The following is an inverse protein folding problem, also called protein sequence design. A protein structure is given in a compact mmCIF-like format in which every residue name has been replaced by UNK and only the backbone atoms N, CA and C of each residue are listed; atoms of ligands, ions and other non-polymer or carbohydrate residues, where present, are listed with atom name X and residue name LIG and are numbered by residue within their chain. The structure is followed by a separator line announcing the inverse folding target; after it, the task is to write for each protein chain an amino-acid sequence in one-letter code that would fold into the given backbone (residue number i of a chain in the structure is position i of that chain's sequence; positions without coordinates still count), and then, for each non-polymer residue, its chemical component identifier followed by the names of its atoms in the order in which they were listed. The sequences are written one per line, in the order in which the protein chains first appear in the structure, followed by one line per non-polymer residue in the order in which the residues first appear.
data_IF_383295361876
#
_entry.id   IF_383295361876
#
_cell.length_a   1.000
_cell.length_b   1.000
_cell.length_c   1.000
_cell.angle_alpha   90.00
_cell.angle_beta   90.00
_cell.angle_gamma   90.00
#
_symmetry.space_group_name_H-M   'P 1'
#
loop_
_entity.id
_entity.type
_entity.pdbx_description
1 polymer ?
#
# COMPACT_ATOMS: atom_id res chain seq x y z
N UNK A 1 21.84 -15.05 61.45
CA UNK A 1 21.65 -14.13 60.01
C UNK A 1 20.82 -14.62 59.25
N UNK A 2 19.55 -13.54 59.19
CA UNK A 2 18.92 -14.17 57.97
C UNK A 2 19.39 -12.62 57.10
N UNK A 3 19.66 -13.44 55.78
CA UNK A 3 19.82 -13.08 54.74
C UNK A 3 18.68 -12.70 53.82
N UNK A 4 17.64 -11.61 54.01
CA UNK A 4 16.88 -11.21 53.06
C UNK A 4 17.14 -10.83 51.80
N UNK A 5 16.53 -11.73 51.02
CA UNK A 5 16.89 -11.88 49.66
C UNK A 5 16.12 -10.85 48.68
N UNK A 6 16.53 -9.86 48.56
CA UNK A 6 15.90 -9.45 47.51
C UNK A 6 15.56 -9.19 46.62
N UNK A 7 14.15 -9.38 46.02
CA UNK A 7 14.02 -9.74 44.47
C UNK A 7 13.75 -8.55 43.89
N UNK A 8 15.00 -7.89 43.04
CA UNK A 8 14.33 -7.13 42.21
C UNK A 8 13.96 -7.71 40.72
N UNK A 9 13.07 -7.46 40.29
CA UNK A 9 11.91 -7.93 39.41
C UNK A 9 12.31 -6.82 38.60
N UNK A 10 13.34 -7.16 37.09
CA UNK A 10 13.50 -6.66 36.20
C UNK A 10 12.65 -6.01 35.50
N UNK A 11 12.10 -5.31 35.34
CA UNK A 11 10.79 -4.97 34.83
C UNK A 11 11.70 -5.00 33.10
N UNK A 12 11.68 -5.86 32.23
CA UNK A 12 11.64 -6.16 30.98
C UNK A 12 10.89 -5.38 30.00
N UNK A 13 11.00 -3.99 30.08
CA UNK A 13 10.22 -3.08 29.17
C UNK A 13 10.41 -3.67 27.85
N UNK A 14 9.52 -4.48 27.40
CA UNK A 14 9.39 -5.13 26.56
C UNK A 14 8.83 -3.89 25.47
N UNK A 15 9.70 -3.29 24.67
CA UNK A 15 9.28 -2.23 23.83
C UNK A 15 8.92 -3.39 22.46
N UNK A 16 7.46 -3.45 22.65
CA UNK A 16 6.58 -3.68 21.66
C UNK A 16 6.75 -2.45 20.60
N UNK A 17 7.31 -2.27 19.73
CA UNK A 17 7.29 -1.60 18.72
C UNK A 17 6.12 -1.90 18.28
N UNK A 18 5.06 -0.93 18.53
CA UNK A 18 3.57 -1.01 18.19
C UNK A 18 3.76 -1.20 16.70
N UNK A 19 3.81 -2.66 16.13
CA UNK A 19 3.83 -2.87 14.60
C UNK A 19 2.56 -1.58 14.11
N UNK A 20 2.46 -0.84 13.23
CA UNK A 20 1.42 -0.37 12.62
C UNK A 20 0.57 -1.65 11.83
N UNK A 21 -1.16 -1.28 12.47
CA UNK A 21 -2.07 -3.04 11.85
C UNK A 21 -2.19 -2.24 10.72
N UNK A 22 -2.52 -3.37 9.80
CA UNK A 22 -3.37 -3.27 8.52
C UNK A 22 -4.24 -2.45 8.39
N UNK A 23 -5.44 -1.51 9.30
CA UNK A 23 -5.86 -0.40 9.54
C UNK A 23 -5.81 0.60 9.69
N UNK A 24 -4.46 0.46 10.38
CA UNK A 24 -4.15 1.59 10.45
C UNK A 24 -2.78 2.11 9.08
N UNK A 25 -2.45 0.93 8.70
CA UNK A 25 -1.69 1.39 7.43
C UNK A 25 -2.67 1.45 6.29
N UNK A 26 -3.74 1.22 6.03
CA UNK A 26 -4.94 1.82 4.80
C UNK A 26 -5.39 2.71 5.32
N UNK A 27 -6.07 3.07 6.47
CA UNK A 27 -6.39 4.24 7.24
C UNK A 27 -5.20 5.63 6.34
N UNK A 28 -3.87 5.64 6.86
CA UNK A 28 -3.09 6.45 6.49
C UNK A 28 -2.97 6.37 4.68
N UNK A 29 -2.91 5.11 3.98
CA UNK A 29 -2.82 5.37 2.70
C UNK A 29 -3.76 6.32 1.84
N UNK A 30 -4.63 5.84 2.28
CA UNK A 30 -6.29 6.59 2.26
C UNK A 30 -6.07 8.47 2.57
N UNK A 31 -5.74 8.38 3.49
CA UNK A 31 -5.29 9.77 3.96
C UNK A 31 -4.09 10.48 3.01
N UNK A 32 -3.36 9.65 2.44
CA UNK A 32 -2.26 10.58 1.76
C UNK A 32 -2.57 10.48 0.25
N UNK A 33 -3.51 9.31 -0.21
CA UNK A 33 -4.27 9.30 -1.43
C UNK A 33 -5.20 10.41 -1.85
N UNK A 34 -5.93 10.53 -0.76
CA UNK A 34 -6.89 12.73 -0.60
C UNK A 34 -5.73 13.50 -0.79
N UNK A 35 -4.81 13.38 -0.06
CA UNK A 35 -4.11 14.23 -0.42
C UNK A 35 -3.12 14.68 -1.46
N UNK A 36 -2.62 14.08 -1.82
CA UNK A 36 -1.42 13.78 -3.12
C UNK A 36 -1.93 13.12 -4.52
N UNK A 37 -3.13 13.10 -4.66
CA UNK A 37 -3.45 12.12 -5.72
C UNK A 37 -3.66 13.34 -7.22
N UNK A 38 -2.50 12.88 -8.16
CA UNK A 38 -3.22 13.97 -8.96
C UNK A 38 -4.85 14.19 -9.53
N UNK A 39 -5.32 15.29 -10.02
CA UNK A 39 -6.56 15.25 -9.60
C UNK A 39 -6.43 15.75 -11.58
N UNK A 40 -5.85 15.06 -12.33
CA UNK A 40 -6.00 15.37 -13.79
C UNK A 40 -7.44 14.38 -14.26
N UNK A 41 -7.68 15.30 -15.53
CA UNK A 41 -9.26 14.45 -16.24
C UNK A 41 -10.16 14.42 -15.11
N UNK A 42 -10.45 14.98 -14.35
CA UNK A 42 -11.65 15.11 -13.38
C UNK A 42 -11.37 13.90 -12.14
N UNK A 43 -10.32 13.52 -11.75
CA UNK A 43 -9.79 12.32 -10.96
C UNK A 43 -10.09 13.17 -9.52
N UNK A 44 -11.21 12.63 -9.36
CA UNK A 44 -11.32 13.19 -7.31
C UNK A 44 -11.44 12.22 -6.40
N UNK A 45 -11.01 10.76 -6.62
CA UNK A 45 -10.66 10.03 -5.53
C UNK A 45 -9.55 8.99 -5.90
N UNK A 46 -8.75 8.29 -4.88
CA UNK A 46 -7.82 6.92 -4.86
C UNK A 46 -8.22 6.40 -3.50
N UNK A 47 -8.66 5.13 -3.11
CA UNK A 47 -8.61 4.58 -2.50
C UNK A 47 -7.96 3.78 -2.20
N UNK A 48 -7.58 2.97 -1.21
CA UNK A 48 -7.46 0.94 -1.15
C UNK A 48 -8.14 0.40 0.13
N UNK A 49 -8.57 -0.69 -0.04
CA UNK A 49 -9.85 -1.29 0.83
C UNK A 49 -8.84 -3.17 0.89
N UNK A 50 -9.06 -3.68 2.04
CA UNK A 50 -9.08 -5.27 1.31
C UNK A 50 -10.14 -5.81 1.67
N UNK A 51 -10.52 -7.04 1.16
CA UNK A 51 -11.65 -7.43 1.33
C UNK A 51 -11.29 -9.46 1.40
N UNK A 52 -12.14 -9.95 1.75
CA UNK A 52 -11.54 -11.95 1.23
C UNK A 52 -12.15 -12.16 0.26
N UNK A 53 -11.93 -12.62 -1.04
CA UNK A 53 -12.19 -12.89 -2.14
C UNK A 53 -13.08 -14.09 -1.84
N UNK A 54 -14.93 -14.50 -2.03
CA UNK A 54 -15.68 -15.16 -1.51
C UNK A 54 -15.16 -16.59 -1.94
N UNK A 55 -14.68 -16.74 -3.30
CA UNK A 55 -14.71 -18.08 -3.77
C UNK A 55 -13.20 -18.68 -3.34
N UNK A 56 -12.22 -17.91 -3.71
CA UNK A 56 -10.70 -18.15 -3.12
C UNK A 56 -10.43 -18.55 -1.64
N UNK A 57 -11.00 -17.68 -0.94
CA UNK A 57 -11.38 -17.07 0.25
C UNK A 57 -9.57 -16.62 0.55
N UNK A 58 -8.44 -16.32 -0.26
CA UNK A 58 -7.54 -15.33 -0.21
C UNK A 58 -8.13 -13.60 0.00
N UNK A 59 -7.14 -13.23 0.73
CA UNK A 59 -7.36 -11.51 0.60
C UNK A 59 -6.91 -11.16 -0.46
N UNK A 60 -7.97 -10.09 -1.08
CA UNK A 60 -7.15 -9.40 -1.54
C UNK A 60 -7.33 -7.56 -1.64
N UNK A 61 -6.31 -6.75 -1.88
CA UNK A 61 -6.91 -5.30 -2.53
C UNK A 61 -7.17 -4.70 -3.31
N UNK A 62 -7.89 -4.10 -2.94
CA UNK A 62 -8.43 -3.70 -4.30
C UNK A 62 -8.65 -1.70 -4.17
N UNK A 63 -7.72 -1.31 -5.27
CA UNK A 63 -7.58 0.11 -5.76
C UNK A 63 -9.05 0.48 -6.54
N UNK A 64 -9.33 1.72 -6.25
CA UNK A 64 -10.67 1.97 -6.69
C UNK A 64 -9.87 3.27 -7.00
N UNK A 65 -10.53 4.21 -8.25
CA UNK A 65 -9.50 5.26 -8.83
C UNK A 65 -11.26 6.27 -9.43
N UNK A 66 -11.90 6.94 -8.70
CA UNK A 66 -12.71 8.16 -9.09
C UNK A 66 -12.19 9.09 -9.75
N UNK A 67 -13.57 9.24 -10.86
CA UNK A 67 -13.82 10.63 -11.64
C UNK A 67 -14.88 11.34 -11.64
N UNK A 68 -15.24 12.10 -10.99
CA UNK A 68 -16.48 12.71 -10.54
C UNK A 68 -17.13 12.39 -10.05
N UNK A 69 -16.91 11.73 -8.89
CA UNK A 69 -17.33 10.98 -8.07
C UNK A 69 -17.83 9.47 -8.38
N UNK A 70 -17.35 9.08 -9.38
CA UNK A 70 -18.21 7.59 -9.95
C UNK A 70 -16.61 6.76 -10.35
N UNK A 71 -16.81 5.55 -9.85
CA UNK A 71 -15.65 4.52 -10.26
C UNK A 71 -15.28 4.76 -11.63
N UNK A 72 -14.07 4.79 -11.85
CA UNK A 72 -13.46 5.07 -13.12
C UNK A 72 -12.73 3.81 -13.94
N UNK A 73 -11.64 3.37 -12.68
CA UNK A 73 -10.98 2.36 -12.76
C UNK A 73 -11.08 1.11 -11.32
N UNK A 74 -11.11 0.22 -11.29
CA UNK A 74 -10.83 -0.96 -10.40
C UNK A 74 -9.88 -1.57 -10.37
N UNK A 75 -8.92 -1.46 -9.79
CA UNK A 75 -7.83 -2.61 -9.81
C UNK A 75 -7.82 -3.78 -8.46
N UNK A 76 -7.91 -4.81 -8.87
CA UNK A 76 -8.09 -6.25 -7.49
C UNK A 76 -6.49 -7.12 -8.25
N UNK A 77 -5.85 -7.56 -7.00
CA UNK A 77 -4.78 -8.27 -6.86
C UNK A 77 -4.67 -9.07 -5.46
N UNK A 78 -3.97 -9.87 -5.30
CA UNK A 78 -3.20 -10.59 -3.93
C UNK A 78 -2.28 -10.07 -3.75
N UNK A 79 -1.97 -9.74 -2.43
CA UNK A 79 -0.79 -9.22 -1.89
C UNK A 79 0.48 -10.24 -2.19
N UNK A 80 -0.19 -11.56 -2.08
CA UNK A 80 1.28 -12.82 -2.50
C UNK A 80 2.32 -12.56 -3.72
N UNK A 81 0.93 -12.64 -5.04
CA UNK A 81 1.44 -11.94 -6.21
C UNK A 81 2.06 -10.66 -6.48
N UNK A 82 2.47 -9.73 -5.47
CA UNK A 82 3.51 -8.50 -5.77
C UNK A 82 4.96 -8.37 -5.41
N UNK A 83 5.31 -8.54 -6.25
CA UNK A 83 6.78 -8.64 -6.57
C UNK A 83 7.70 -7.52 -5.77
N UNK A 84 7.66 -5.95 -6.22
CA UNK A 84 7.68 -4.82 -6.30
C UNK A 84 7.34 -3.97 -6.51
N UNK A 85 7.39 -2.67 -5.79
CA UNK A 85 6.51 -1.41 -5.46
C UNK A 85 7.97 -0.85 -5.49
N UNK A 86 8.00 0.41 -6.55
CA UNK A 86 9.38 1.46 -6.95
C UNK A 86 8.56 2.77 -7.06
N UNK A 87 9.39 3.56 -7.07
CA UNK A 87 8.90 5.50 -7.09
C UNK A 87 9.73 5.57 -7.96
N UNK A 88 9.58 5.85 -8.90
CA UNK A 88 10.54 6.92 -9.90
C UNK A 88 10.40 8.35 -10.27
N UNK A 89 11.46 9.40 -10.13
CA UNK A 89 10.90 10.85 -10.69
C UNK A 89 11.21 10.60 -11.97
N UNK A 90 10.51 11.15 -12.36
CA UNK A 90 10.08 11.69 -13.89
C UNK A 90 10.70 12.98 -13.88
N UNK A 91 11.76 12.98 -14.82
CA UNK A 91 12.63 14.51 -15.25
C UNK A 91 12.20 15.55 -15.63
N UNK A 92 10.79 15.22 -15.92
CA UNK A 92 10.41 16.88 -15.72
C UNK A 92 9.21 17.05 -15.32
N UNK A 93 9.54 18.04 -14.42
CA UNK A 93 8.42 18.41 -12.97
C UNK A 93 6.71 18.37 -12.90
N UNK A 94 6.12 17.69 -12.66
CA UNK A 94 5.23 17.85 -11.81
C UNK A 94 4.97 16.43 -11.22
N UNK A 95 4.92 15.35 -11.91
CA UNK A 95 4.22 14.26 -11.64
C UNK A 95 5.34 12.91 -10.82
N UNK A 96 5.08 12.39 -9.61
CA UNK A 96 5.49 11.19 -9.52
C UNK A 96 4.88 10.33 -9.19
N UNK A 97 5.05 8.96 -9.65
CA UNK A 97 4.43 7.70 -9.43
C UNK A 97 4.73 6.66 -8.64
N UNK A 98 4.27 6.20 -8.21
CA UNK A 98 4.55 4.68 -7.49
C UNK A 98 3.41 3.21 -8.55
N UNK A 99 5.05 2.42 -9.13
CA UNK A 99 4.62 1.33 -9.42
C UNK A 99 4.40 0.11 -8.88
N UNK A 100 3.32 -0.37 -8.81
CA UNK A 100 3.07 -1.62 -8.00
C UNK A 100 3.00 -2.95 -9.05
N UNK A 101 4.41 -3.85 -8.66
CA UNK A 101 4.36 -4.89 -9.90
C UNK A 101 4.21 -6.10 -9.86
N UNK A 102 3.20 -6.75 -10.62
CA UNK A 102 3.09 -8.24 -10.27
C UNK A 102 3.77 -9.09 -10.89
N UNK A 103 4.70 -10.35 -9.93
CA UNK A 103 4.88 -11.36 -10.58
C UNK A 103 4.75 -12.10 -11.75
N UNK A 104 3.15 -12.07 -12.01
CA UNK A 104 2.69 -13.07 -13.16
C UNK A 104 1.59 -12.20 -13.98
N UNK A 105 1.67 -11.18 -14.17
CA UNK A 105 0.13 -10.59 -14.62
C UNK A 105 -1.10 -10.80 -13.97
N UNK A 106 -0.81 -10.31 -12.59
CA UNK A 106 -1.77 -10.94 -11.73
C UNK A 106 -2.76 -9.81 -11.03
N UNK A 107 -2.50 -8.51 -11.55
CA UNK A 107 -3.23 -7.10 -11.22
C UNK A 107 -4.67 -7.26 -12.19
N UNK A 108 -5.87 -8.07 -11.84
CA UNK A 108 -7.09 -7.58 -12.69
C UNK A 108 -7.58 -5.93 -12.33
N UNK A 109 -7.48 -5.62 -13.77
CA UNK A 109 -7.75 -4.18 -13.70
C UNK A 109 -9.22 -3.90 -14.76
N UNK A 110 -10.15 -3.28 -14.76
CA UNK A 110 -12.34 -3.37 -14.94
C UNK A 110 -12.12 -1.48 -15.18
N UNK A 111 -12.77 -1.14 -15.80
CA UNK A 111 -13.15 -0.03 -16.17
C UNK A 111 -14.81 0.03 -16.52
N UNK A 112 -15.66 0.24 -15.21
CA UNK A 112 -16.71 -0.03 -15.26
C UNK A 112 -17.81 0.53 -15.64
N UNK A 113 -17.39 1.20 -16.77
CA UNK A 113 -18.06 2.13 -17.56
C UNK A 113 -17.79 1.52 -18.91
N UNK A 114 -16.79 1.09 -19.35
CA UNK A 114 -16.40 0.51 -20.67
C UNK A 114 -16.65 -0.80 -20.82
N UNK A 115 -16.97 -1.89 -19.76
CA UNK A 115 -16.93 -3.44 -19.82
C UNK A 115 -15.62 -3.96 -20.52
N UNK A 116 -14.52 -3.01 -20.10
CA UNK A 116 -13.21 -3.49 -20.37
C UNK A 116 -12.73 -3.73 -18.82
N UNK A 117 -11.91 -5.38 -19.25
CA UNK A 117 -11.33 -5.84 -18.12
C UNK A 117 -9.88 -6.46 -18.97
N UNK A 118 -9.21 -6.26 -17.60
CA UNK A 118 -7.75 -7.28 -18.36
C UNK A 118 -6.68 -7.10 -17.19
N UNK A 119 -5.73 -8.34 -17.00
CA UNK A 119 -4.92 -8.54 -16.44
C UNK A 119 -3.51 -7.69 -16.70
N UNK A 120 -3.19 -7.17 -15.96
CA UNK A 120 -1.87 -6.36 -15.94
C UNK A 120 -0.20 -6.88 -15.34
N UNK A 121 0.81 -6.13 -15.45
CA UNK A 121 1.90 -6.61 -15.16
C UNK A 121 2.00 -5.02 -13.98
N UNK A 122 1.60 -3.98 -14.15
CA UNK A 122 1.94 -2.99 -13.56
C UNK A 122 0.79 -2.21 -13.37
N UNK A 123 0.53 -1.93 -11.97
CA UNK A 123 -0.25 -0.71 -11.77
C UNK A 123 0.32 0.53 -11.47
N UNK A 124 0.18 1.80 -12.23
CA UNK A 124 0.83 3.31 -11.97
C UNK A 124 -0.07 3.82 -11.21
N UNK A 125 0.27 4.70 -9.97
CA UNK A 125 -0.81 5.52 -9.14
C UNK A 125 0.07 6.86 -9.60
N UNK A 126 -0.72 8.01 -9.77
CA UNK A 126 0.43 8.97 -9.50
C UNK A 126 -0.28 10.09 -8.92
N UNK A 127 0.85 11.03 -8.35
CA UNK A 127 0.89 11.63 -7.50
C UNK A 127 1.73 13.27 -7.62
N UNK A 128 1.01 13.84 -6.88
CA UNK A 128 1.70 15.49 -7.00
C UNK A 128 1.73 15.98 -5.61
N UNK A 129 3.37 15.60 -5.37
CA UNK A 129 4.18 15.50 -4.04
C UNK A 129 5.56 15.44 -4.45
N UNK A 130 6.37 16.00 -2.80
CA UNK A 130 7.75 15.59 -3.25
C UNK A 130 8.31 14.28 -2.82
N UNK A 131 9.77 14.00 -3.14
CA UNK A 131 10.17 12.45 -3.43
C UNK A 131 10.01 11.84 -1.63
N UNK A 132 10.05 12.81 -0.42
CA UNK A 132 9.71 12.07 1.02
C UNK A 132 8.78 11.80 1.17
N UNK A 133 7.22 12.66 0.77
CA UNK A 133 6.19 11.78 0.88
C UNK A 133 5.91 10.56 -0.05
N UNK A 134 6.62 10.87 -1.26
CA UNK A 134 6.26 9.27 -2.05
C UNK A 134 6.49 8.03 -1.66
N UNK A 135 8.01 7.93 -0.89
CA UNK A 135 8.51 7.64 -0.82
C UNK A 135 7.90 6.70 0.74
N UNK A 136 7.66 7.89 1.65
CA UNK A 136 6.52 7.34 2.84
C UNK A 136 5.23 6.83 2.14
N UNK A 137 4.60 6.83 1.63
CA UNK A 137 3.46 6.39 0.75
C UNK A 137 3.79 4.48 0.11
N UNK A 138 5.22 4.95 -0.41
CA UNK A 138 5.78 3.79 -1.04
C UNK A 138 6.13 2.79 0.45
N UNK A 139 6.60 3.47 1.22
CA UNK A 139 6.97 2.43 2.24
C UNK A 139 5.68 1.65 2.99
N UNK A 140 4.69 2.69 3.23
CA UNK A 140 3.33 2.48 4.02
C UNK A 140 2.51 0.80 3.14
N UNK A 141 2.37 1.08 1.56
CA UNK A 141 2.22 0.17 0.43
C UNK A 141 3.03 -1.37 0.24
N UNK A 142 4.34 -0.93 0.49
CA UNK A 142 5.24 -2.28 1.02
C UNK A 142 4.96 -2.80 2.40
N UNK A 143 4.97 -1.90 3.58
CA UNK A 143 4.26 -2.40 4.91
C UNK A 143 3.23 -3.50 4.92
N UNK A 144 2.15 -2.83 4.03
CA UNK A 144 0.89 -3.49 4.32
C UNK A 144 0.92 -4.76 3.23
N UNK A 145 1.53 -4.31 2.18
CA UNK A 145 1.74 -5.55 1.73
C UNK A 145 2.76 -7.12 2.13
N UNK A 146 3.48 -6.74 3.03
CA UNK A 146 3.94 -7.28 4.09
C UNK A 146 3.13 -7.94 5.26
N UNK A 147 2.50 -7.25 5.70
CA UNK A 147 1.65 -8.33 6.59
C UNK A 147 1.00 -8.82 6.49
N UNK A 148 0.40 -8.43 4.92
CA UNK A 148 -0.27 -9.78 4.12
C UNK A 148 -0.09 -10.72 3.27
N UNK A 149 1.28 -11.09 3.93
CA UNK A 149 2.14 -11.89 2.96
C UNK A 149 3.03 -12.03 1.78
N UNK A 150 3.37 -10.84 1.11
CA UNK A 150 4.11 -10.52 0.58
C UNK A 150 5.21 -10.42 0.59
N UNK A 151 6.12 -10.84 -0.01
CA UNK A 151 7.70 -10.83 0.13
C UNK A 151 8.79 -10.20 -0.78
N UNK A 152 8.90 -9.25 -0.10
CA UNK A 152 10.01 -8.23 -1.20
C UNK A 152 11.66 -8.77 -0.33
N UNK A 153 12.16 -9.41 -1.33
CA UNK A 153 13.98 -9.16 -1.35
C UNK A 153 14.87 -8.46 -0.96
N UNK A 154 15.19 -8.37 0.30
CA UNK A 154 16.31 -7.03 0.72
C UNK A 154 15.89 -5.75 0.48
N UNK A 155 14.34 -5.36 1.31
CA UNK A 155 14.49 -4.20 1.14
C UNK A 155 13.99 -3.11 2.63
N UNK A 156 15.05 -2.86 3.34
CA UNK A 156 15.04 -2.18 4.44
C UNK A 156 14.32 -1.27 4.37
N UNK A 157 12.87 -1.11 5.14
CA UNK A 157 11.94 -0.61 5.56
C UNK A 157 12.53 1.08 6.22
N UNK A 158 13.43 0.62 7.04
CA UNK A 158 13.86 2.09 7.66
C UNK A 158 15.09 2.87 7.20
N UNK A 159 15.37 2.65 6.24
CA UNK A 159 16.33 3.73 5.71
C UNK A 159 15.61 4.74 4.73
N UNK A 160 15.90 5.79 4.47
CA UNK A 160 15.41 6.47 3.25
C UNK A 160 16.61 6.86 2.46
#
# INVERSE_FOLDING_TARGET
MKKTLTLICIIFTISFSNAQTEKETIDFLNSMFSTYMNTFGGMNGLTIKSEIDSKSKNKEFIIEILVDNRQFEISRFSPKNISSIITNPEPSNEYRYIEIISSKNSIFQSYPNSNESKYINRLRLNFTTNSDELNRIKKALIHLMKLNGASFPNQDLFKN
#
